data_IF_549373096871
#
_entry.id   IF_549373096871
#
_cell.length_a   1.000
_cell.length_b   1.000
_cell.length_c   1.000
_cell.angle_alpha   90.00
_cell.angle_beta   90.00
_cell.angle_gamma   90.00
#
_symmetry.space_group_name_H-M   'P 1'
#
loop_
_entity.id
_entity.type
_entity.pdbx_description
1 polymer ?
#
# COMPACT_ATOMS: atom_id res chain seq x y z
N UNK A 1 -1.07 19.55 -49.37
CA UNK A 1 -2.35 18.48 -48.50
C UNK A 1 -1.98 17.44 -47.71
N UNK A 2 -1.26 16.37 -48.30
CA UNK A 2 -0.92 14.84 -48.06
C UNK A 2 0.18 15.35 -47.17
N UNK A 3 1.19 16.16 -47.24
CA UNK A 3 2.04 16.03 -46.04
C UNK A 3 1.78 16.89 -44.86
N UNK A 4 1.14 17.77 -44.65
CA UNK A 4 0.48 18.54 -43.98
C UNK A 4 -0.59 17.71 -42.56
N UNK A 5 -1.55 16.97 -43.48
CA UNK A 5 -2.78 16.19 -43.03
C UNK A 5 -1.75 14.67 -41.99
N UNK A 6 -0.42 14.02 -42.51
CA UNK A 6 0.42 13.35 -42.44
C UNK A 6 1.00 13.58 -41.19
N UNK A 7 1.47 14.94 -41.00
CA UNK A 7 2.26 15.53 -39.86
C UNK A 7 1.20 15.71 -38.83
N UNK A 8 0.15 16.43 -39.07
CA UNK A 8 -0.78 16.28 -37.75
C UNK A 8 -1.28 15.45 -37.11
N UNK A 9 -1.85 14.25 -38.31
CA UNK A 9 -2.54 13.17 -37.36
C UNK A 9 -1.38 12.13 -36.98
N UNK A 10 -0.14 11.97 -37.51
CA UNK A 10 0.81 10.64 -37.17
C UNK A 10 1.90 11.02 -36.20
N UNK A 11 2.14 12.36 -36.68
CA UNK A 11 3.04 12.85 -35.70
C UNK A 11 2.67 13.45 -34.79
N UNK A 12 1.68 14.38 -34.81
CA UNK A 12 1.64 15.13 -33.55
C UNK A 12 0.47 14.16 -32.76
N UNK A 13 -0.78 14.11 -33.24
CA UNK A 13 -1.63 13.61 -32.31
C UNK A 13 -1.27 11.93 -31.89
N UNK A 14 -0.91 11.04 -32.67
CA UNK A 14 -0.26 9.71 -32.41
C UNK A 14 0.94 9.80 -31.16
N UNK A 15 2.24 10.82 -31.02
CA UNK A 15 2.78 10.99 -30.48
C UNK A 15 2.61 11.28 -29.23
N UNK A 16 1.63 12.25 -29.44
CA UNK A 16 1.23 12.47 -28.19
C UNK A 16 0.38 12.10 -27.13
N UNK A 17 -0.74 11.07 -27.86
CA UNK A 17 -1.09 9.76 -27.41
C UNK A 17 -0.70 8.84 -26.54
N UNK A 18 0.32 8.22 -27.40
CA UNK A 18 1.16 7.78 -26.90
C UNK A 18 2.17 8.03 -25.57
N UNK A 19 2.52 9.73 -25.46
CA UNK A 19 3.12 10.23 -24.36
C UNK A 19 1.81 10.45 -23.41
N UNK A 20 0.73 10.49 -23.68
CA UNK A 20 -0.17 10.52 -22.64
C UNK A 20 -0.30 9.12 -22.07
N UNK A 21 -0.62 7.95 -22.56
CA UNK A 21 -1.25 6.46 -22.01
C UNK A 21 0.13 6.55 -20.89
N UNK A 22 1.49 7.01 -21.16
CA UNK A 22 2.49 6.53 -20.67
C UNK A 22 2.86 7.35 -19.29
N UNK A 23 2.61 8.78 -19.08
CA UNK A 23 1.97 9.39 -18.29
C UNK A 23 0.64 9.33 -17.44
N UNK A 24 -0.12 8.60 -18.07
CA UNK A 24 -1.24 8.30 -17.22
C UNK A 24 -1.10 7.16 -16.90
N UNK A 25 -0.29 6.15 -17.16
CA UNK A 25 -0.01 5.18 -16.19
C UNK A 25 0.83 5.17 -14.73
N UNK A 26 1.93 6.34 -15.29
CA UNK A 26 3.15 6.41 -14.15
C UNK A 26 2.22 7.23 -13.62
N UNK A 27 0.96 8.07 -13.18
CA UNK A 27 0.11 8.96 -13.11
C UNK A 27 -0.80 7.76 -11.69
N UNK A 28 -1.24 6.46 -12.36
CA UNK A 28 -2.53 5.76 -11.78
C UNK A 28 -1.10 5.01 -10.90
N UNK A 29 0.04 4.58 -11.04
CA UNK A 29 0.92 3.75 -10.48
C UNK A 29 1.43 4.81 -9.22
N UNK A 30 1.86 6.04 -9.35
CA UNK A 30 1.81 6.76 -8.01
C UNK A 30 0.53 6.96 -7.16
N UNK A 31 -0.26 7.10 -7.85
CA UNK A 31 -1.73 7.16 -7.24
C UNK A 31 -2.07 5.70 -6.28
N UNK A 32 -1.84 4.54 -6.63
CA UNK A 32 -1.86 3.49 -6.22
C UNK A 32 -0.81 3.28 -4.71
N UNK A 33 0.42 4.11 -4.88
CA UNK A 33 1.57 4.00 -3.89
C UNK A 33 0.80 5.00 -3.06
N UNK A 34 0.51 6.01 -3.11
CA UNK A 34 0.12 7.62 -2.24
C UNK A 34 -1.16 6.42 -1.45
N UNK A 35 -2.29 5.58 -2.29
CA UNK A 35 -3.14 5.07 -1.52
C UNK A 35 -2.97 3.75 -0.56
N UNK A 36 -1.84 3.34 -0.96
CA UNK A 36 -1.19 2.19 0.15
C UNK A 36 -0.52 3.00 1.40
N UNK A 37 -0.19 3.72 1.12
CA UNK A 37 0.78 4.55 2.34
C UNK A 37 -0.53 5.21 3.09
N UNK A 38 -1.41 5.76 2.86
CA UNK A 38 -2.77 6.27 3.28
C UNK A 38 -3.41 5.02 4.27
N UNK A 39 -3.78 3.89 3.74
CA UNK A 39 -4.17 2.96 4.36
C UNK A 39 -3.66 2.65 5.48
N UNK A 40 -1.73 2.34 5.73
CA UNK A 40 -1.17 2.02 6.31
C UNK A 40 -1.36 3.06 7.46
N UNK A 41 -1.15 3.88 7.26
CA UNK A 41 -1.43 5.37 8.10
C UNK A 41 -2.62 5.82 8.97
N UNK A 42 -3.71 5.41 8.25
CA UNK A 42 -5.13 5.51 8.73
C UNK A 42 -5.96 4.52 9.57
N UNK A 43 -4.90 3.18 9.12
CA UNK A 43 -5.99 2.00 9.63
C UNK A 43 -4.93 0.83 10.18
N UNK A 44 -5.31 0.20 11.11
CA UNK A 44 -3.95 -0.57 11.46
C UNK A 44 -4.45 -2.11 10.15
N UNK A 45 -3.14 -2.66 10.45
CA UNK A 45 -3.13 -3.72 9.22
C UNK A 45 -3.71 -4.86 9.64
N UNK A 46 -4.06 -5.41 11.01
CA UNK A 46 -4.15 -6.43 11.93
C UNK A 46 -5.66 -6.58 11.92
N UNK A 47 -6.11 -5.54 12.58
CA UNK A 47 -7.99 -5.41 12.92
C UNK A 47 -8.68 -4.54 11.52
N UNK A 48 -7.74 -3.54 11.08
CA UNK A 48 -8.46 -3.15 9.98
C UNK A 48 -9.53 -1.56 10.88
N UNK A 49 -9.28 -1.62 12.24
CA UNK A 49 -10.11 -0.24 12.62
C UNK A 49 -9.04 1.04 12.11
N UNK A 50 -9.24 1.63 12.15
CA UNK A 50 -8.90 3.44 11.88
C UNK A 50 -8.42 3.88 13.09
N UNK A 51 -7.39 4.83 12.52
CA UNK A 51 -6.49 5.66 13.86
C UNK A 51 -7.75 6.53 14.27
N UNK A 52 -8.77 6.91 13.55
CA UNK A 52 -9.68 7.67 14.41
C UNK A 52 -10.34 7.09 15.63
N UNK A 53 -10.40 5.63 15.61
CA UNK A 53 -10.92 4.91 16.91
C UNK A 53 -9.59 5.08 17.95
N UNK A 54 -8.40 5.20 18.30
CA UNK A 54 -7.55 5.12 18.77
C UNK A 54 -6.96 6.46 19.50
N UNK A 55 -7.29 7.43 18.32
CA UNK A 55 -6.86 8.69 18.64
C UNK A 55 -7.59 9.17 19.48
N UNK A 56 -8.73 8.61 20.00
CA UNK A 56 -9.31 9.42 21.22
C UNK A 56 -8.33 9.67 22.87
N UNK A 57 -7.04 8.42 22.68
CA UNK A 57 -6.07 8.48 23.72
C UNK A 57 -4.73 8.69 22.95
N UNK A 58 -4.31 9.94 23.49
CA UNK A 58 -2.81 10.57 23.02
C UNK A 58 -2.24 9.63 22.50
N UNK A 59 -1.45 9.31 20.75
CA UNK A 59 -0.55 8.66 20.84
C UNK A 59 -1.51 6.85 20.71
N UNK A 60 -2.43 6.98 20.42
CA UNK A 60 -3.14 5.63 20.35
C UNK A 60 -3.36 5.19 19.49
N UNK A 61 -3.61 5.16 18.20
CA UNK A 61 -2.85 4.50 17.10
C UNK A 61 -1.40 4.04 16.95
N UNK A 62 -0.62 5.05 17.54
CA UNK A 62 0.94 4.54 17.35
C UNK A 62 0.91 3.59 18.60
N UNK A 63 0.89 3.43 19.60
CA UNK A 63 0.95 2.30 20.41
C UNK A 63 -0.22 1.32 20.11
N UNK A 64 -1.07 1.15 19.21
CA UNK A 64 -1.85 0.11 18.79
C UNK A 64 -1.17 -0.73 17.83
N UNK A 65 -0.30 0.03 17.05
CA UNK A 65 0.26 -0.88 15.85
C UNK A 65 1.82 -1.28 16.63
N UNK A 66 2.63 -0.53 17.23
CA UNK A 66 3.89 -1.02 17.59
C UNK A 66 4.17 -1.84 18.80
N UNK A 67 2.85 -1.63 19.57
CA UNK A 67 2.82 -2.60 20.65
C UNK A 67 1.67 -3.85 20.97
N UNK A 68 0.81 -3.66 20.54
CA UNK A 68 -0.48 -4.17 20.20
C UNK A 68 -0.63 -5.16 19.34
N UNK A 69 -0.45 -4.58 18.52
CA UNK A 69 -0.63 -5.34 16.72
C UNK A 69 0.98 -5.05 16.39
N UNK A 70 2.11 -5.43 16.35
CA UNK A 70 2.73 -5.31 15.68
C UNK A 70 3.35 -6.33 14.67
N UNK A 71 3.48 -6.07 13.44
CA UNK A 71 3.65 -7.16 12.59
C UNK A 71 4.92 -7.82 12.29
N UNK A 72 5.85 -7.08 13.30
CA UNK A 72 7.23 -8.19 13.17
C UNK A 72 6.82 -9.33 14.35
N UNK A 73 6.31 -9.10 15.15
CA UNK A 73 5.78 -9.83 16.70
C UNK A 73 4.71 -11.33 16.09
N UNK A 74 4.22 -11.02 15.17
CA UNK A 74 3.33 -12.04 14.43
C UNK A 74 4.50 -12.94 13.39
N UNK A 75 4.95 -12.52 13.22
CA UNK A 75 6.40 -12.98 12.19
C UNK A 75 7.07 -13.74 12.88
N UNK A 76 7.68 -13.18 14.01
CA UNK A 76 8.46 -13.74 15.27
C UNK A 76 7.76 -14.75 15.98
N UNK A 77 6.17 -14.74 16.34
CA UNK A 77 5.25 -15.66 16.99
C UNK A 77 5.60 -17.14 15.65
N UNK A 78 5.28 -16.88 15.23
CA UNK A 78 5.22 -17.89 13.64
C UNK A 78 6.33 -18.68 13.60
N UNK A 79 7.36 -17.99 13.43
CA UNK A 79 9.03 -18.21 13.39
C UNK A 79 8.93 -19.27 15.06
N UNK A 80 8.40 -18.70 15.82
CA UNK A 80 9.22 -19.54 17.53
C UNK A 80 8.26 -20.52 17.52
N UNK A 81 6.73 -20.61 17.00
CA UNK A 81 5.87 -21.68 17.10
C UNK A 81 6.20 -22.74 15.90
N UNK A 82 7.13 -22.79 14.74
CA UNK A 82 7.98 -23.33 13.75
C UNK A 82 9.09 -24.28 14.68
N UNK A 83 9.48 -23.35 14.84
CA UNK A 83 11.01 -23.84 15.87
C UNK A 83 10.73 -24.08 17.29
N UNK A 84 9.76 -24.36 18.00
CA UNK A 84 9.48 -25.40 18.75
C UNK A 84 8.73 -26.60 18.77
N UNK A 85 9.08 -27.28 19.61
CA UNK A 85 8.78 -28.43 19.69
C UNK A 85 6.98 -28.80 20.05
N UNK A 86 6.23 -29.52 19.06
CA UNK A 86 4.70 -29.30 19.09
C UNK A 86 4.51 -30.32 20.58
N UNK A 87 5.06 -30.73 21.57
CA UNK A 87 4.46 -31.14 22.83
C UNK A 87 5.31 -30.31 24.20
N UNK A 88 6.04 -28.99 23.56
CA UNK A 88 6.19 -27.82 24.60
C UNK A 88 5.42 -26.41 23.91
N UNK A 89 3.93 -26.89 23.17
CA UNK A 89 2.67 -25.77 22.56
C UNK A 89 2.28 -25.62 23.95
N UNK A 90 1.60 -24.60 24.19
CA UNK A 90 0.49 -24.27 25.24
C UNK A 90 -0.58 -24.45 24.34
N UNK A 91 -1.44 -24.71 25.53
CA UNK A 91 -3.41 -25.09 24.92
C UNK A 91 -3.80 -23.11 24.59
N UNK A 92 -3.02 -22.05 24.00
CA UNK A 92 -3.75 -20.97 23.21
C UNK A 92 -3.12 -21.24 21.58
#
# INVERSE_FOLDING_TARGET
>A
VFDITFFFFVIVILLAIIQGLIIDAFGELRDQQEQVKEDMETKCFICGIGSDYFDTTPHGFETHTLEEHNLANYMFFLMYLINKDETEHTGQ
#
